data_IF_998530471081
#
_entry.id   IF_998530471081
#
_cell.length_a   1.000
_cell.length_b   1.000
_cell.length_c   1.000
_cell.angle_alpha   90.00
_cell.angle_beta   90.00
_cell.angle_gamma   90.00
#
_symmetry.space_group_name_H-M   'P 1'
#
loop_
_entity.id
_entity.type
_entity.pdbx_description
1 polymer ?
#
# COMPACT_ATOMS: atom_id res chain seq x y z
N UNK A 1 -60.58 28.73 6.96
CA UNK A 1 -59.08 29.53 6.35
C UNK A 1 -57.93 28.55 6.67
N UNK A 2 -57.22 28.49 5.69
CA UNK A 2 -55.73 27.29 5.55
C UNK A 2 -54.62 28.00 6.31
N UNK A 3 -54.09 27.75 7.44
CA UNK A 3 -52.73 27.83 7.71
C UNK A 3 -51.49 26.98 7.76
N UNK A 4 -51.20 26.70 6.83
CA UNK A 4 -49.98 25.92 6.62
C UNK A 4 -48.56 25.89 7.69
N UNK A 5 -48.99 24.16 7.68
CA UNK A 5 -47.27 23.98 7.91
C UNK A 5 -45.89 24.36 8.01
N UNK A 6 -45.02 24.29 9.10
CA UNK A 6 -43.40 24.23 9.06
C UNK A 6 -42.92 23.46 9.70
N UNK A 7 -42.71 22.55 9.17
CA UNK A 7 -41.64 21.61 9.14
C UNK A 7 -40.15 22.20 9.15
N UNK A 8 -38.95 22.48 10.28
CA UNK A 8 -37.95 22.97 9.73
C UNK A 8 -37.19 21.84 9.90
N UNK A 9 -36.32 21.05 8.80
CA UNK A 9 -35.60 20.48 8.59
C UNK A 9 -34.23 20.75 9.32
N UNK A 10 -34.07 20.54 10.16
CA UNK A 10 -32.80 20.25 10.69
C UNK A 10 -31.87 19.79 9.70
N UNK A 11 -31.18 21.08 9.10
CA UNK A 11 -29.92 20.69 8.61
C UNK A 11 -28.85 20.41 8.93
N UNK A 12 -28.44 18.98 9.09
CA UNK A 12 -26.93 18.64 9.29
C UNK A 12 -26.20 18.75 8.43
N UNK A 13 -25.86 20.11 8.41
CA UNK A 13 -24.64 20.71 7.88
C UNK A 13 -23.26 19.64 8.53
N UNK A 14 -22.49 18.98 7.79
CA UNK A 14 -21.34 18.32 7.77
C UNK A 14 -20.36 19.24 7.95
N UNK A 15 -20.20 19.97 8.91
CA UNK A 15 -18.68 20.49 8.84
C UNK A 15 -17.59 19.70 8.43
N UNK A 16 -17.64 19.24 6.91
CA UNK A 16 -16.54 18.82 6.55
C UNK A 16 -15.25 19.79 5.69
N UNK A 17 -15.44 20.86 6.36
CA UNK A 17 -14.03 22.10 6.15
C UNK A 17 -12.50 21.50 6.39
N UNK A 18 -12.39 20.96 4.93
CA UNK A 18 -11.24 20.70 4.04
C UNK A 18 -10.41 19.38 4.52
N UNK A 19 -11.37 18.54 4.21
CA UNK A 19 -10.51 16.88 4.16
C UNK A 19 -10.01 17.25 3.19
N UNK A 20 -8.72 17.07 3.10
CA UNK A 20 -7.61 17.18 1.95
C UNK A 20 -7.26 15.92 1.28
N UNK A 21 -8.18 14.93 1.68
CA UNK A 21 -8.30 13.66 0.79
C UNK A 21 -9.63 13.11 1.30
N UNK A 22 -10.62 12.77 0.01
CA UNK A 22 -12.05 12.22 0.00
C UNK A 22 -12.07 10.81 -0.57
N UNK A 23 -12.39 9.64 0.03
CA UNK A 23 -13.03 8.74 -0.99
C UNK A 23 -14.21 8.41 -1.06
N UNK A 24 -14.69 7.91 -2.08
CA UNK A 24 -16.38 7.81 -2.89
C UNK A 24 -16.33 6.20 -2.75
N UNK A 25 -17.44 5.47 -2.88
CA UNK A 25 -18.13 4.35 -3.09
C UNK A 25 -19.27 4.37 -4.34
N UNK A 26 -18.50 4.31 -5.49
CA UNK A 26 -19.33 4.03 -6.68
C UNK A 26 -19.85 2.79 -6.67
N UNK A 27 -21.10 2.55 -7.02
CA UNK A 27 -21.86 1.34 -7.38
C UNK A 27 -22.00 1.48 -8.50
N UNK A 28 -21.31 0.69 -9.38
CA UNK A 28 -21.99 0.69 -11.01
C UNK A 28 -23.00 0.08 -11.46
N UNK A 29 -23.58 -0.05 -12.57
CA UNK A 29 -25.04 -0.20 -13.25
C UNK A 29 -24.59 -2.03 -13.61
N UNK A 30 -23.14 -2.14 -13.88
CA UNK A 30 -22.88 -3.59 -14.35
C UNK A 30 -22.31 -4.52 -12.59
N UNK A 31 -22.96 -3.76 -11.76
CA UNK A 31 -22.43 -4.69 -10.35
C UNK A 31 -21.22 -4.50 -9.63
N UNK A 32 -20.45 -3.93 -9.69
CA UNK A 32 -18.82 -4.01 -9.72
C UNK A 32 -19.19 -2.50 -8.96
N UNK A 33 -18.87 -2.35 -7.34
CA UNK A 33 -18.37 -1.78 -6.31
C UNK A 33 -16.64 -1.21 -6.96
N UNK A 34 -16.83 0.31 -7.48
CA UNK A 34 -15.40 0.75 -7.33
C UNK A 34 -15.11 2.01 -6.23
N UNK A 35 -13.94 1.93 -5.73
CA UNK A 35 -13.54 3.08 -4.70
C UNK A 35 -12.87 3.90 -5.17
N UNK A 36 -12.89 4.79 -5.34
CA UNK A 36 -12.16 5.96 -5.61
C UNK A 36 -11.22 7.21 -4.32
N UNK A 37 -9.95 7.19 -4.72
CA UNK A 37 -9.97 8.33 -3.58
C UNK A 37 -9.42 9.72 -4.59
N UNK A 38 -10.21 10.50 -3.86
CA UNK A 38 -9.59 12.32 -4.39
C UNK A 38 -8.63 13.16 -3.84
N UNK A 39 -7.90 13.52 -3.76
CA UNK A 39 -7.02 14.61 -3.77
C UNK A 39 -7.72 16.20 -3.63
N UNK A 40 -8.22 16.83 -2.74
CA UNK A 40 -8.22 17.96 -2.14
C UNK A 40 -7.05 19.12 -1.80
N UNK A 41 -6.18 18.63 -1.73
CA UNK A 41 -5.61 19.46 -1.28
C UNK A 41 -4.73 20.25 -2.67
N UNK A 42 -3.85 21.58 -2.50
CA UNK A 42 -3.08 21.78 -3.35
C UNK A 42 -1.38 21.33 -3.62
N UNK A 43 -1.29 20.24 -2.43
CA UNK A 43 -0.22 19.70 -2.98
C UNK A 43 0.04 18.40 -2.77
N UNK A 44 0.74 17.59 -4.30
CA UNK A 44 0.36 16.01 -4.15
C UNK A 44 0.33 14.95 -3.24
N UNK A 45 -0.57 14.35 -3.03
CA UNK A 45 -0.43 12.95 -2.12
C UNK A 45 0.27 12.03 -2.51
N UNK A 46 1.81 12.19 -1.74
CA UNK A 46 2.25 11.17 -2.32
C UNK A 46 2.30 9.64 -1.95
N UNK A 47 1.90 9.49 -0.94
CA UNK A 47 1.11 8.21 -0.25
C UNK A 47 0.14 7.98 0.07
N UNK A 48 -0.35 6.67 0.52
CA UNK A 48 -2.18 6.80 0.95
C UNK A 48 -1.93 5.20 1.07
N UNK A 49 -3.10 4.70 2.29
CA UNK A 49 -3.65 3.67 2.72
C UNK A 49 -5.46 3.90 2.62
N UNK A 50 -5.65 3.20 2.15
CA UNK A 50 -7.49 3.10 1.85
C UNK A 50 -7.99 1.54 2.69
N UNK A 51 -8.64 1.64 3.63
CA UNK A 51 -9.50 0.51 3.47
C UNK A 51 -11.04 0.48 3.76
N UNK A 52 -11.32 -0.91 3.59
CA UNK A 52 -13.29 -0.77 3.33
C UNK A 52 -13.90 -1.99 3.61
N UNK A 53 -14.77 -1.87 4.23
CA UNK A 53 -15.16 -2.70 5.04
C UNK A 53 -16.01 -3.52 3.84
N UNK A 54 -15.84 -5.16 4.06
CA UNK A 54 -16.77 -5.94 3.47
C UNK A 54 -17.77 -6.90 3.83
N UNK A 55 -18.65 -6.27 2.73
CA UNK A 55 -19.85 -7.10 3.20
C UNK A 55 -19.94 -8.69 3.15
N UNK A 56 -20.24 -9.24 4.35
CA UNK A 56 -20.14 -10.84 4.39
C UNK A 56 -21.06 -11.66 3.61
N UNK A 57 -20.45 -12.14 2.45
CA UNK A 57 -21.09 -13.41 1.63
C UNK A 57 -21.95 -14.03 1.52
N UNK A 58 -21.46 -14.60 3.36
CA UNK A 58 -22.26 -16.09 3.42
C UNK A 58 -21.48 -16.19 5.32
N UNK A 59 -21.96 -16.80 5.63
CA UNK A 59 -21.66 -17.44 7.70
C UNK A 59 -20.01 -17.85 7.56
N UNK A 60 -19.41 -17.63 6.22
CA UNK A 60 -17.94 -18.73 6.45
C UNK A 60 -17.01 -17.50 5.30
N UNK A 61 -17.75 -16.43 4.86
CA UNK A 61 -16.83 -15.07 4.62
C UNK A 61 -16.32 -14.62 5.60
N UNK A 62 -14.99 -14.28 5.19
CA UNK A 62 -13.80 -13.64 5.99
C UNK A 62 -14.55 -11.70 6.14
N UNK A 63 -14.85 -11.45 7.11
CA UNK A 63 -15.00 -10.01 7.08
C UNK A 63 -14.09 -9.26 7.55
N UNK A 64 -13.16 -9.92 6.84
CA UNK A 64 -11.53 -8.82 6.76
C UNK A 64 -11.44 -7.37 6.24
N UNK A 65 -11.45 -6.61 6.79
CA UNK A 65 -11.29 -5.76 5.83
C UNK A 65 -10.29 -5.21 4.49
N UNK A 66 -11.04 -4.90 3.50
CA UNK A 66 -9.90 -4.62 2.08
C UNK A 66 -9.05 -3.67 2.47
N UNK A 67 -7.68 -3.82 2.46
CA UNK A 67 -6.99 -2.97 2.14
C UNK A 67 -5.97 -2.53 1.50
N UNK A 68 -5.72 -1.59 0.49
CA UNK A 68 -4.79 -1.09 -0.67
C UNK A 68 -3.94 0.15 -0.07
N UNK A 69 -2.80 -0.35 -0.39
CA UNK A 69 -1.15 1.23 0.17
C UNK A 69 -1.27 1.55 -1.50
N UNK A 70 -0.89 2.85 -1.48
CA UNK A 70 -0.22 3.47 -2.98
C UNK A 70 1.07 4.29 -1.93
N UNK A 71 2.49 4.07 -2.11
CA UNK A 71 3.62 4.48 -1.88
C UNK A 71 4.55 4.19 -2.93
N UNK A 72 4.59 5.10 -3.72
CA UNK A 72 5.75 5.15 -4.66
C UNK A 72 7.17 4.64 -4.14
N UNK A 73 7.63 4.86 -2.60
CA UNK A 73 8.68 4.67 -2.21
C UNK A 73 9.13 2.90 -2.13
N UNK A 74 7.82 2.54 -2.04
CA UNK A 74 7.71 1.11 -2.00
C UNK A 74 7.35 0.60 -3.28
N UNK A 75 6.22 1.02 -4.04
CA UNK A 75 5.50 0.17 -4.91
C UNK A 75 6.42 1.32 -6.23
N UNK A 76 7.02 1.67 -6.84
CA UNK A 76 7.81 2.08 -7.79
C UNK A 76 6.69 2.43 -9.11
N UNK A 77 6.25 1.24 -9.31
CA UNK A 77 4.83 1.08 -10.66
C UNK A 77 3.93 2.09 -9.99
N UNK A 78 3.60 2.73 -8.57
CA UNK A 78 2.92 3.47 -8.45
C UNK A 78 3.21 4.41 -8.53
N UNK A 79 2.62 5.70 -8.69
CA UNK A 79 2.42 7.02 -9.07
C UNK A 79 1.94 8.25 -7.77
N UNK A 80 2.54 9.24 -7.49
CA UNK A 80 1.61 10.29 -6.47
C UNK A 80 -0.28 10.73 -6.53
N UNK A 81 -0.71 11.00 -6.43
CA UNK A 81 -1.95 11.50 -6.03
C UNK A 81 -1.63 13.17 -6.95
N UNK A 82 -1.88 13.51 -7.66
CA UNK A 82 -1.59 14.66 -7.98
C UNK A 82 -2.78 15.74 -7.25
N UNK A 83 -2.01 17.00 -7.17
CA UNK A 83 -3.79 18.04 -6.21
C UNK A 83 -4.63 17.97 -7.33
N UNK A 84 -5.94 17.96 -6.70
CA UNK A 84 -6.90 17.76 -7.51
C UNK A 84 -7.44 16.44 -8.21
N UNK A 85 -6.72 16.08 -8.48
CA UNK A 85 -6.48 14.55 -9.17
C UNK A 85 -7.60 13.74 -8.05
N UNK A 86 -8.06 12.52 -9.05
CA UNK A 86 -8.73 11.32 -8.67
C UNK A 86 -8.44 10.44 -9.11
N UNK A 87 -8.51 9.08 -8.63
CA UNK A 87 -7.98 7.84 -9.14
C UNK A 87 -8.70 6.63 -8.70
N UNK A 88 -9.16 5.91 -8.94
CA UNK A 88 -10.03 4.65 -8.98
C UNK A 88 -8.74 3.73 -8.47
N UNK A 89 -9.28 3.23 -7.16
CA UNK A 89 -8.05 3.03 -6.49
C UNK A 89 -8.06 0.59 -6.58
N UNK A 90 -9.66 0.66 -6.61
CA UNK A 90 -10.19 -0.89 -7.02
C UNK A 90 -11.68 -0.74 -7.53
N UNK A 91 -12.02 -2.18 -7.76
CA UNK A 91 -12.89 -2.47 -8.35
C UNK A 91 -13.50 -3.73 -7.50
N UNK A 92 -14.45 -4.13 -7.08
CA UNK A 92 -14.94 -5.30 -7.21
C UNK A 92 -16.39 -5.67 -7.02
N UNK A 93 -16.48 -6.63 -7.64
CA UNK A 93 -17.84 -7.06 -7.96
C UNK A 93 -18.08 -8.51 -8.78
N UNK A 94 -19.21 -8.86 -9.37
CA UNK A 94 -19.66 -10.30 -9.88
C UNK A 94 -19.89 -9.71 -11.51
N UNK A 95 -18.52 -9.69 -12.46
CA UNK A 95 -19.23 -9.21 -13.48
C UNK A 95 -20.82 -10.05 -13.99
N UNK A 96 -21.56 -8.91 -15.08
CA UNK A 96 -22.51 -9.92 -16.02
C UNK A 96 -21.84 -10.43 -16.64
N UNK A 97 -22.24 -12.26 -16.27
CA UNK A 97 -22.64 -13.32 -17.75
C UNK A 97 -20.76 -14.23 -16.99
N UNK A 98 -19.98 -14.38 -16.21
CA UNK A 98 -19.18 -15.11 -15.75
C UNK A 98 -19.54 -15.45 -13.98
N UNK A 99 -20.68 -16.55 -13.96
CA UNK A 99 -20.92 -17.29 -12.69
C UNK A 99 -20.80 -18.95 -13.37
N UNK A 100 -19.92 -19.73 -13.64
CA UNK A 100 -19.57 -21.38 -14.03
C UNK A 100 -20.58 -21.79 -12.89
N UNK A 101 -21.52 -21.73 -12.40
CA UNK A 101 -22.05 -22.55 -11.08
C UNK A 101 -23.93 -22.13 -10.94
N UNK A 102 -24.10 -21.34 -12.37
CA UNK A 102 -25.37 -20.66 -12.36
C UNK A 102 -26.33 -20.04 -11.19
N UNK A 103 -25.61 -19.89 -9.84
CA UNK A 103 -26.32 -19.60 -8.52
C UNK A 103 -27.06 -18.14 -9.52
N UNK A 104 -28.28 -17.60 -8.41
CA UNK A 104 -29.35 -16.90 -8.66
C UNK A 104 -28.72 -15.89 -8.89
N UNK A 105 -28.21 -14.58 -10.28
CA UNK A 105 -28.29 -13.35 -10.24
C UNK A 105 -28.67 -13.07 -9.17
N UNK A 106 -28.24 -11.86 -8.65
CA UNK A 106 -28.73 -10.72 -7.56
C UNK A 106 -29.35 -9.82 -8.28
N UNK A 107 -30.21 -10.41 -8.39
CA UNK A 107 -31.22 -9.14 -9.12
C UNK A 107 -31.76 -7.97 -7.77
N UNK A 108 -30.43 -7.45 -7.78
CA UNK A 108 -30.70 -6.19 -6.48
C UNK A 108 -29.23 -6.09 -5.91
N UNK A 109 -29.21 -4.62 -5.15
CA UNK A 109 -28.09 -4.24 -4.50
C UNK A 109 -27.09 -5.22 -4.26
N UNK A 110 -26.14 -5.73 -4.74
CA UNK A 110 -25.01 -6.89 -4.65
C UNK A 110 -23.95 -6.36 -4.39
N UNK A 111 -23.74 -5.00 -3.75
CA UNK A 111 -22.82 -4.10 -3.24
C UNK A 111 -22.08 -5.33 -2.30
N UNK A 112 -20.57 -5.19 -2.50
CA UNK A 112 -19.68 -6.40 -1.90
C UNK A 112 -18.82 -5.56 -0.69
N UNK A 113 -19.22 -3.72 -0.53
CA UNK A 113 -17.86 -3.06 -0.25
C UNK A 113 -19.18 -2.16 0.65
N UNK A 114 -18.77 -1.73 2.40
CA UNK A 114 -19.68 -0.77 2.98
C UNK A 114 -18.42 0.29 3.34
N UNK A 115 -19.26 1.64 3.34
CA UNK A 115 -19.02 2.58 4.18
C UNK A 115 -18.88 2.41 5.72
N UNK A 116 -18.34 3.13 6.58
CA UNK A 116 -17.61 4.04 5.89
C UNK A 116 -15.83 3.50 5.07
N UNK A 117 -15.50 4.27 4.00
CA UNK A 117 -14.26 3.92 3.64
C UNK A 117 -13.44 4.90 4.41
N UNK A 118 -12.41 4.52 4.96
CA UNK A 118 -11.19 5.35 5.67
C UNK A 118 -9.89 5.33 4.86
N UNK A 119 -9.14 6.48 5.32
CA UNK A 119 -8.22 6.60 4.62
C UNK A 119 -7.10 7.28 5.23
N UNK A 120 -5.64 7.60 4.85
CA UNK A 120 -5.12 7.73 5.62
C UNK A 120 -4.00 8.41 4.28
N UNK A 121 -3.18 9.56 4.53
CA UNK A 121 -2.24 9.58 3.48
C UNK A 121 -1.09 10.84 3.77
N UNK A 122 0.24 10.93 2.83
CA UNK A 122 0.91 11.87 3.42
C UNK A 122 1.41 12.65 2.07
N UNK A 123 0.92 14.26 2.27
CA UNK A 123 1.35 14.98 1.12
C UNK A 123 2.64 15.44 0.88
N UNK A 124 3.41 15.70 -0.14
CA UNK A 124 4.49 15.80 -0.70
C UNK A 124 5.42 16.78 0.02
N UNK A 125 4.60 17.92 0.79
CA UNK A 125 5.40 18.87 1.99
C UNK A 125 5.54 18.28 3.10
N UNK A 126 5.14 16.67 3.63
CA UNK A 126 5.41 16.07 4.86
C UNK A 126 4.14 16.22 5.59
N UNK A 127 2.78 16.94 5.42
CA UNK A 127 1.95 16.89 5.83
C UNK A 127 1.36 15.46 5.92
N UNK A 128 0.49 15.16 6.93
CA UNK A 128 -0.35 13.84 7.11
C UNK A 128 -2.12 14.17 7.61
N UNK A 129 -2.78 13.53 6.69
CA UNK A 129 -4.55 13.42 6.91
C UNK A 129 -5.00 12.04 6.99
N UNK A 130 -6.48 12.27 7.46
CA UNK A 130 -7.04 10.87 7.59
C UNK A 130 -6.69 10.23 9.03
N UNK A 131 -7.42 9.08 8.89
CA UNK A 131 -6.91 8.14 10.11
C UNK A 131 -5.74 7.97 10.37
N UNK A 132 -5.67 8.13 11.67
CA UNK A 132 -4.45 7.85 12.81
C UNK A 132 -3.91 6.67 12.91
N UNK A 133 -5.24 5.55 12.55
CA UNK A 133 -4.22 4.02 12.65
C UNK A 133 -4.04 3.85 11.50
N UNK A 134 -4.80 4.19 10.18
CA UNK A 134 -4.43 3.52 9.31
C UNK A 134 -2.71 4.57 8.73
N UNK A 135 -2.26 5.87 9.28
CA UNK A 135 -1.31 5.96 9.02
C UNK A 135 0.22 5.92 9.28
N UNK A 136 -0.48 5.41 11.21
CA UNK A 136 0.89 4.71 11.36
C UNK A 136 0.79 3.17 11.17
N UNK A 137 -0.26 2.45 10.02
CA UNK A 137 0.27 1.44 9.49
C UNK A 137 0.80 1.69 8.60
N UNK A 138 0.78 3.05 7.45
CA UNK A 138 1.75 3.41 6.47
C UNK A 138 3.22 3.64 7.14
N UNK A 139 3.29 4.12 7.99
CA UNK A 139 4.63 4.00 8.39
C UNK A 139 5.45 2.90 8.73
N UNK A 140 4.51 2.10 9.44
CA UNK A 140 5.21 0.47 9.81
C UNK A 140 5.83 0.09 8.32
N UNK A 141 4.85 0.39 7.41
CA UNK A 141 5.09 -0.17 6.42
C UNK A 141 6.23 0.43 5.82
N UNK A 142 6.67 1.63 5.66
CA UNK A 142 7.91 2.32 5.03
C UNK A 142 9.08 1.70 6.25
N UNK A 143 9.16 1.85 7.40
CA UNK A 143 9.38 0.99 8.29
C UNK A 143 10.49 -0.37 8.10
N UNK A 144 9.32 -1.33 7.69
CA UNK A 144 9.72 -2.15 7.55
C UNK A 144 10.50 -2.82 6.22
N UNK A 145 10.32 -1.62 5.03
CA UNK A 145 10.75 -1.55 3.72
C UNK A 145 12.44 -0.86 4.29
N UNK A 146 12.26 -0.15 4.72
CA UNK A 146 13.92 0.30 5.14
C UNK A 146 14.64 -0.84 6.28
N UNK A 147 14.15 -1.51 6.88
CA UNK A 147 14.92 -2.62 7.40
C UNK A 147 15.33 -3.88 6.29
N UNK A 148 13.83 -4.46 5.42
CA UNK A 148 14.46 -4.96 3.89
C UNK A 148 15.40 -4.62 3.33
N UNK A 149 15.58 -3.52 3.43
CA UNK A 149 16.85 -2.77 2.49
C UNK A 149 18.36 -3.40 3.44
N UNK A 150 18.33 -2.75 4.56
CA UNK A 150 19.51 -2.51 5.61
C UNK A 150 19.84 -4.29 5.61
N UNK A 151 18.98 -4.98 5.43
CA UNK A 151 19.30 -6.46 5.67
C UNK A 151 19.81 -6.71 4.20
N UNK A 152 19.23 -6.37 3.20
CA UNK A 152 19.95 -6.73 2.04
C UNK A 152 21.32 -6.05 2.00
N UNK A 153 21.58 -4.43 2.12
CA UNK A 153 23.16 -4.21 2.17
C UNK A 153 23.93 -5.40 3.41
N UNK A 154 23.65 -5.50 4.09
CA UNK A 154 24.74 -6.67 5.26
C UNK A 154 25.11 -7.51 4.90
N UNK A 155 23.58 -8.12 3.81
CA UNK A 155 23.82 -9.61 3.23
C UNK A 155 24.50 -10.01 2.20
N UNK A 156 24.73 -8.63 1.10
CA UNK A 156 25.22 -8.79 -0.16
C UNK A 156 26.91 -8.48 0.30
N UNK A 157 27.12 -7.84 1.54
CA UNK A 157 28.40 -6.94 1.96
C UNK A 157 28.61 -8.34 2.38
N UNK A 158 28.16 -9.27 3.04
CA UNK A 158 28.71 -10.34 3.86
C UNK A 158 28.90 -11.48 2.56
N UNK A 159 28.22 -11.43 1.63
CA UNK A 159 28.56 -12.56 1.08
C UNK A 159 30.34 -12.54 0.10
N UNK A 160 30.14 -11.04 -0.53
CA UNK A 160 31.39 -10.77 -0.66
C UNK A 160 32.48 -10.31 -0.13
N UNK A 161 32.64 -10.25 1.35
CA UNK A 161 33.19 -10.55 2.51
C UNK A 161 33.79 -12.38 2.26
N UNK A 162 32.44 -13.07 2.07
CA UNK A 162 32.99 -14.53 2.60
C UNK A 162 33.05 -15.72 1.17
N UNK A 163 32.83 -14.91 0.09
CA UNK A 163 32.75 -15.15 -1.14
C UNK A 163 31.77 -16.60 -1.16
N UNK A 164 30.79 -16.29 -0.90
CA UNK A 164 29.21 -17.04 -0.57
C UNK A 164 29.21 -17.79 -2.12
N UNK A 165 28.84 -19.00 -2.74
CA UNK A 165 28.36 -19.44 -3.70
C UNK A 165 26.80 -18.49 -3.61
N UNK A 166 26.72 -18.58 -5.42
CA UNK A 166 25.63 -17.78 -6.35
C UNK A 166 24.41 -18.71 -5.53
N UNK A 167 24.21 -20.06 -5.67
CA UNK A 167 23.13 -21.16 -4.94
C UNK A 167 23.20 -20.65 -3.35
N UNK A 168 23.91 -20.82 -2.98
CA UNK A 168 23.81 -20.66 -1.25
C UNK A 168 22.97 -18.63 -1.18
N UNK A 169 23.50 -17.46 -2.07
CA UNK A 169 23.17 -16.35 -1.72
C UNK A 169 21.78 -16.39 -1.95
N UNK A 170 21.11 -17.24 -3.68
CA UNK A 170 20.17 -17.11 -3.89
C UNK A 170 18.96 -18.29 -3.06
N UNK A 171 19.41 -18.41 -2.45
CA UNK A 171 18.45 -19.95 -1.46
C UNK A 171 18.50 -18.96 0.26
N UNK A 172 19.53 -18.09 0.61
CA UNK A 172 19.51 -17.66 1.64
C UNK A 172 18.32 -16.11 1.70
N UNK A 173 18.75 -15.28 0.44
CA UNK A 173 17.79 -14.27 0.32
C UNK A 173 15.64 -15.12 -0.47
N UNK A 174 15.81 -16.59 -0.75
CA UNK A 174 14.56 -16.83 -0.87
C UNK A 174 14.11 -17.12 0.23
N UNK A 175 14.51 -17.89 1.59
CA UNK A 175 14.15 -17.74 3.22
C UNK A 175 13.74 -16.47 3.18
N UNK A 176 14.75 -15.51 3.26
CA UNK A 176 14.08 -14.46 3.49
C UNK A 176 12.58 -13.58 3.09
N UNK A 177 12.34 -14.35 1.35
CA UNK A 177 11.08 -13.78 1.06
C UNK A 177 9.98 -14.71 1.75
N UNK A 178 10.33 -16.12 1.59
CA UNK A 178 9.55 -16.57 2.26
C UNK A 178 8.80 -16.51 3.63
N UNK A 179 10.29 -16.01 4.62
CA UNK A 179 10.06 -15.59 6.19
C UNK A 179 8.86 -14.41 5.76
N UNK A 180 9.05 -13.45 5.25
CA UNK A 180 7.92 -12.59 4.81
C UNK A 180 6.94 -12.46 4.26
N UNK A 181 6.21 -14.11 3.82
CA UNK A 181 5.50 -14.06 2.42
C UNK A 181 4.53 -15.05 3.26
N UNK A 182 4.18 -15.12 4.71
CA UNK A 182 3.27 -16.04 5.28
C UNK A 182 1.91 -15.61 5.68
N UNK A 183 0.58 -15.94 5.80
CA UNK A 183 -0.56 -15.53 5.34
C UNK A 183 -1.13 -14.70 6.58
N UNK A 184 -0.21 -15.25 7.87
CA UNK A 184 -0.63 -14.68 9.20
C UNK A 184 0.19 -13.10 9.22
N UNK A 185 0.77 -12.80 8.84
CA UNK A 185 1.81 -11.60 8.66
C UNK A 185 0.51 -10.46 7.91
N UNK A 186 0.66 -8.92 8.64
CA UNK A 186 -0.35 -8.09 8.66
C UNK A 186 0.89 -7.35 7.00
N UNK A 187 -0.08 -7.18 6.10
CA UNK A 187 0.51 -6.77 4.99
C UNK A 187 1.86 -5.67 5.04
N UNK A 188 1.72 -5.08 6.09
CA UNK A 188 2.99 -4.33 6.46
C UNK A 188 4.59 -4.64 6.68
N UNK A 189 3.56 -6.12 7.17
CA UNK A 189 5.27 -6.82 6.70
C UNK A 189 5.92 -7.70 6.28
N UNK A 190 5.01 -7.69 5.31
CA UNK A 190 5.12 -8.93 3.69
C UNK A 190 6.18 -7.62 2.77
N UNK A 191 6.28 -6.64 3.36
CA UNK A 191 6.53 -6.05 2.13
C UNK A 191 7.80 -5.88 1.60
N UNK A 192 8.87 -6.33 2.37
CA UNK A 192 10.43 -6.80 1.75
C UNK A 192 10.11 -7.93 0.82
N UNK A 193 9.31 -8.70 0.73
CA UNK A 193 9.63 -9.93 0.20
C UNK A 193 9.79 -9.47 -1.72
N UNK A 194 9.11 -8.33 -2.47
CA UNK A 194 9.57 -8.16 -3.69
C UNK A 194 11.11 -7.90 -3.93
N UNK A 195 11.17 -6.95 -2.58
CA UNK A 195 13.00 -6.62 -2.77
C UNK A 195 13.84 -7.71 -2.63
N UNK A 196 13.14 -8.65 -1.43
CA UNK A 196 14.23 -10.42 -1.60
C UNK A 196 14.01 -10.95 -3.47
N UNK A 197 12.89 -11.21 -3.67
CA UNK A 197 12.69 -11.82 -4.72
C UNK A 197 13.36 -11.16 -6.01
N UNK A 198 13.61 -9.62 -6.25
CA UNK A 198 14.20 -9.04 -7.14
C UNK A 198 15.65 -9.33 -6.99
N UNK A 199 16.26 -9.43 -6.09
CA UNK A 199 17.36 -9.81 -5.53
C UNK A 199 17.48 -11.35 -6.24
N UNK A 200 17.01 -11.97 -5.99
CA UNK A 200 17.10 -13.48 -6.20
C UNK A 200 17.11 -13.45 -8.29
N UNK A 201 15.92 -12.93 -8.59
CA UNK A 201 16.10 -12.67 -9.71
C UNK A 201 17.28 -12.06 -10.58
N UNK A 202 17.83 -10.92 -9.88
CA UNK A 202 18.90 -10.37 -10.38
C UNK A 202 19.99 -11.48 -10.67
N UNK A 203 20.29 -12.07 -9.24
CA UNK A 203 21.27 -13.50 -9.30
C UNK A 203 21.74 -13.98 -9.89
N UNK A 204 19.84 -15.12 -10.28
CA UNK A 204 20.29 -15.92 -11.27
C UNK A 204 20.18 -15.52 -12.62
N UNK A 205 19.90 -14.15 -12.77
CA UNK A 205 20.30 -13.56 -14.16
C UNK A 205 21.91 -13.20 -14.55
N UNK A 206 22.59 -12.94 -13.57
CA UNK A 206 23.90 -13.22 -13.81
C UNK A 206 24.70 -14.16 -14.30
N UNK A 207 25.62 -13.63 -15.72
CA UNK A 207 26.32 -14.39 -16.33
C UNK A 207 27.25 -15.56 -15.40
N UNK A 208 27.45 -16.68 -15.81
CA UNK A 208 28.40 -17.91 -15.45
C UNK A 208 29.94 -17.11 -15.47
N UNK A 209 30.00 -16.99 -14.07
CA UNK A 209 31.69 -16.66 -13.35
C UNK A 209 32.99 -17.22 -14.42
N UNK A 210 33.85 -16.86 -14.65
CA UNK A 210 35.22 -17.57 -14.64
C UNK A 210 35.00 -18.49 -13.42
N UNK A 211 35.62 -19.80 -13.98
CA UNK A 211 35.72 -20.25 -12.51
C UNK A 211 36.81 -19.48 -11.52
N UNK A 212 36.70 -20.10 -10.39
CA UNK A 212 37.15 -19.23 -9.21
C UNK A 212 37.20 -17.91 -8.95
N UNK A 213 36.60 -17.03 -9.93
CA UNK A 213 36.44 -15.64 -9.56
C UNK A 213 35.62 -15.24 -8.36
N UNK A 214 35.59 -14.69 -7.84
CA UNK A 214 35.20 -14.09 -6.47
C UNK A 214 33.50 -13.72 -6.74
N UNK A 215 32.90 -14.34 -5.98
CA UNK A 215 31.23 -14.30 -5.73
C UNK A 215 30.89 -13.36 -4.27
N UNK A 216 29.87 -12.59 -4.26
CA UNK A 216 29.00 -12.23 -6.10
C UNK A 216 30.03 -11.44 -6.59
N UNK A 217 29.84 -10.72 -7.82
CA UNK A 217 30.70 -10.10 -8.68
C UNK A 217 30.54 -8.52 -8.48
N UNK A 218 31.81 -7.94 -8.23
CA UNK A 218 32.03 -6.29 -7.36
C UNK A 218 31.05 -6.06 -8.29
N UNK A 219 31.14 -5.96 -9.43
CA UNK A 219 30.11 -5.04 -10.11
C UNK A 219 28.57 -5.09 -10.01
N UNK A 220 28.48 -6.27 -9.74
CA UNK A 220 26.68 -6.61 -8.96
C UNK A 220 26.89 -5.83 -7.41
N UNK A 221 27.60 -6.19 -6.78
CA UNK A 221 27.52 -5.67 -4.97
C UNK A 221 27.58 -3.84 -5.50
N UNK A 222 28.67 -3.60 -6.38
CA UNK A 222 28.60 -2.18 -6.46
C UNK A 222 27.12 -1.49 -6.90
N UNK A 223 26.64 -2.08 -7.40
CA UNK A 223 24.81 -1.90 -8.66
C UNK A 223 23.73 -1.43 -7.60
N UNK A 224 23.55 -2.66 -7.00
CA UNK A 224 23.00 -2.94 -6.22
C UNK A 224 22.65 -2.13 -4.80
N UNK A 225 24.06 -2.24 -4.49
CA UNK A 225 24.46 -1.28 -3.28
C UNK A 225 23.80 0.11 -3.81
N UNK A 226 24.44 0.42 -4.95
CA UNK A 226 23.62 2.05 -5.17
C UNK A 226 22.69 2.31 -5.18
N UNK A 227 22.01 1.30 -5.69
CA UNK A 227 20.40 1.40 -5.74
C UNK A 227 19.90 1.26 -4.62
N UNK A 228 20.02 0.19 -3.49
CA UNK A 228 19.71 0.44 -2.58
C UNK A 228 20.40 1.55 -1.10
N UNK A 229 21.18 2.02 -1.17
CA UNK A 229 21.71 3.26 -0.39
C UNK A 229 20.30 4.34 -1.12
N UNK A 230 20.52 4.49 -2.66
CA UNK A 230 19.50 5.21 -2.75
C UNK A 230 18.00 5.59 -1.86
N UNK A 231 17.63 4.52 -2.30
CA UNK A 231 16.32 3.73 -1.60
C UNK A 231 16.16 3.87 -0.42
N UNK A 232 17.41 3.64 0.27
CA UNK A 232 17.67 4.04 1.88
C UNK A 232 17.46 5.41 2.22
N UNK A 233 18.30 6.27 1.67
CA UNK A 233 17.96 7.51 1.38
C UNK A 233 17.01 8.12 1.73
N UNK A 234 16.20 7.90 0.60
CA UNK A 234 14.76 8.35 0.04
C UNK A 234 13.96 8.02 1.47
N UNK A 235 13.83 7.17 1.31
CA UNK A 235 12.83 6.17 2.98
C UNK A 235 13.04 6.82 4.14
N UNK A 236 14.26 7.08 4.37
CA UNK A 236 15.00 7.78 5.24
C UNK A 236 14.14 9.54 5.62
N UNK A 237 14.57 10.12 4.48
CA UNK A 237 13.73 11.57 3.86
C UNK A 237 12.57 11.90 4.22
N UNK A 238 12.09 10.79 3.98
CA UNK A 238 10.51 10.61 3.39
C UNK A 238 9.77 10.22 4.84
N UNK A 239 10.40 10.15 5.85
CA UNK A 239 9.47 9.80 7.38
C UNK A 239 8.62 11.09 7.90
N UNK A 240 7.65 11.49 8.36
CA UNK A 240 6.54 12.56 8.44
C UNK A 240 7.04 12.86 10.17
N UNK A 241 7.55 14.35 9.75
CA UNK A 241 7.89 15.06 10.95
C UNK A 241 6.79 14.31 12.16
N UNK A 242 7.46 14.23 13.38
CA UNK A 242 6.39 13.48 14.15
C UNK A 242 6.19 15.07 14.78
N UNK A 243 7.03 16.41 15.05
CA UNK A 243 6.91 17.61 15.66
C UNK A 243 5.28 18.03 15.85
N UNK A 244 4.61 17.69 14.27
CA UNK A 244 3.26 18.21 14.26
C UNK A 244 2.03 17.52 14.70
N UNK A 245 2.53 16.06 14.88
CA UNK A 245 1.73 15.01 15.52
C UNK A 245 1.48 15.46 17.10
N UNK A 246 2.06 16.12 17.96
CA UNK A 246 1.80 16.36 19.19
C UNK A 246 1.08 17.74 19.12
N UNK A 247 0.55 18.82 18.62
CA UNK A 247 -0.03 19.75 18.40
C UNK A 247 -1.03 20.01 18.28
N UNK A 248 -1.62 18.60 17.72
CA UNK A 248 -3.39 18.06 17.68
C UNK A 248 -3.60 17.48 19.15
N UNK A 249 -2.57 17.50 19.82
CA UNK A 249 -3.26 17.00 21.03
C UNK A 249 -3.84 17.47 22.10
N UNK A 250 -3.74 19.07 21.75
CA UNK A 250 -4.40 20.20 22.96
C UNK A 250 -5.61 21.04 22.63
N UNK A 251 -5.78 20.65 21.45
CA UNK A 251 -7.84 21.55 21.21
C UNK A 251 -8.57 20.36 21.19
#
# INVERSE_FOLDING_TARGET
>A
MKTLSKWHPILACAFSLDAQITTTLNRLPDGLDEVRIRNNSATSLVAFVITVKQRPRSAYSSNAPFVVYSDPLIEPETNPLLAHEERMVFARGVAPGQDPLSRPRCHGECSLLEEPIITAGILADGTTTGDKALLNRLILRRSNMLQAVEITLETLSDAGRHNVSRDQLIEHFRKLADSVSRWYLPPEQQVGRGLYQSIVGNLMDLPEGQAGSPFPPVTFVALETATLNRQRVTLLESEPSLADAFLVSTR
#
